data_IF_471339327737
#
_entry.id   IF_471339327737
#
_cell.length_a   1.000
_cell.length_b   1.000
_cell.length_c   1.000
_cell.angle_alpha   90.00
_cell.angle_beta   90.00
_cell.angle_gamma   90.00
#
_symmetry.space_group_name_H-M   'P 1'
#
loop_
_entity.id
_entity.type
_entity.pdbx_description
1 polymer ?
#
# COMPACT_ATOMS: atom_id res chain seq x y z
N UNK A 1 7.21 -46.95 69.37
CA UNK A 1 7.16 -45.44 70.20
C UNK A 1 7.03 -44.87 69.60
N UNK A 2 5.49 -44.51 69.23
CA UNK A 2 4.57 -43.22 69.79
C UNK A 2 3.59 -42.70 68.17
N UNK A 3 2.78 -43.56 68.18
CA UNK A 3 1.60 -42.96 67.07
C UNK A 3 0.33 -42.04 68.42
N UNK A 4 0.06 -41.28 67.28
CA UNK A 4 -1.17 -40.45 67.93
C UNK A 4 -1.77 -40.29 67.24
N UNK A 5 -2.63 -41.08 67.27
CA UNK A 5 -4.02 -40.40 66.34
C UNK A 5 -4.66 -39.12 66.36
N UNK A 6 -5.03 -38.60 65.34
CA UNK A 6 -6.15 -37.50 65.46
C UNK A 6 -7.24 -37.62 64.98
N UNK A 7 -8.28 -37.41 65.76
CA UNK A 7 -9.61 -37.63 65.64
C UNK A 7 -10.42 -36.77 64.28
N UNK A 8 -11.48 -37.69 63.62
CA UNK A 8 -12.19 -37.33 62.73
C UNK A 8 -13.50 -36.44 63.19
N UNK A 9 -12.90 -35.21 63.01
CA UNK A 9 -13.96 -33.96 62.95
C UNK A 9 -14.68 -34.05 62.26
N UNK A 10 -16.29 -34.93 62.18
CA UNK A 10 -17.65 -34.42 61.44
C UNK A 10 -17.93 -33.30 61.09
N UNK A 11 -17.47 -32.87 60.24
CA UNK A 11 -17.77 -30.99 59.64
C UNK A 11 -19.65 -31.11 59.31
N UNK A 12 -20.30 -31.20 59.76
CA UNK A 12 -21.67 -30.60 59.24
C UNK A 12 -21.98 -29.91 58.40
N UNK A 13 -22.31 -30.53 57.51
CA UNK A 13 -22.91 -30.31 56.09
C UNK A 13 -24.36 -28.82 56.48
N UNK A 14 -23.82 -27.63 56.62
CA UNK A 14 -25.16 -26.55 56.42
C UNK A 14 -25.79 -27.01 55.26
N UNK A 15 -26.85 -26.95 54.76
CA UNK A 15 -27.75 -26.54 54.13
C UNK A 15 -27.71 -24.91 53.25
N UNK A 16 -26.77 -24.92 52.26
CA UNK A 16 -26.78 -23.99 51.50
C UNK A 16 -27.60 -23.43 51.05
N UNK A 17 -28.96 -22.92 51.05
CA UNK A 17 -30.30 -22.68 50.12
C UNK A 17 -30.00 -22.09 48.29
N UNK A 18 -30.40 -23.04 47.66
CA UNK A 18 -30.53 -23.08 46.45
C UNK A 18 -31.27 -21.91 46.08
N UNK A 19 -30.96 -20.58 46.29
CA UNK A 19 -31.66 -19.76 45.59
C UNK A 19 -31.10 -18.33 45.55
N UNK A 20 -30.12 -18.71 44.41
CA UNK A 20 -29.32 -17.27 43.62
C UNK A 20 -28.90 -18.50 42.27
N UNK A 21 -29.45 -18.82 42.01
CA UNK A 21 -29.18 -18.68 40.10
C UNK A 21 -29.62 -17.84 39.06
N UNK A 22 -28.78 -16.73 40.01
CA UNK A 22 -29.14 -15.66 38.84
C UNK A 22 -28.80 -15.91 37.23
N UNK A 23 -29.98 -15.72 36.56
CA UNK A 23 -30.31 -15.74 35.29
C UNK A 23 -29.12 -14.86 34.55
N UNK A 24 -27.93 -15.02 34.07
CA UNK A 24 -27.39 -13.92 33.68
C UNK A 24 -28.01 -14.38 32.19
N UNK A 25 -28.18 -12.48 31.49
CA UNK A 25 -28.70 -12.61 30.51
C UNK A 25 -27.77 -13.33 29.74
N UNK A 26 -28.31 -14.27 28.53
CA UNK A 26 -27.69 -14.97 27.48
C UNK A 26 -26.75 -14.14 26.93
N UNK A 27 -25.32 -14.06 27.15
CA UNK A 27 -25.05 -13.04 26.37
C UNK A 27 -24.48 -13.25 24.93
N UNK A 28 -25.62 -14.66 24.34
CA UNK A 28 -25.17 -14.51 22.88
C UNK A 28 -25.39 -13.36 22.02
N UNK A 29 -26.53 -12.33 22.04
CA UNK A 29 -26.61 -10.99 21.20
C UNK A 29 -25.35 -9.93 20.83
N UNK A 30 -24.42 -10.27 21.87
CA UNK A 30 -23.01 -9.24 21.56
C UNK A 30 -22.30 -9.90 20.50
N UNK A 31 -22.06 -10.91 20.94
CA UNK A 31 -20.99 -11.59 20.30
C UNK A 31 -21.52 -11.85 18.55
N UNK A 32 -22.88 -12.01 18.18
CA UNK A 32 -23.28 -12.35 17.18
C UNK A 32 -23.10 -10.66 16.42
N UNK A 33 -23.33 -9.65 17.31
CA UNK A 33 -23.34 -8.32 16.42
C UNK A 33 -22.20 -7.69 16.10
N UNK A 34 -21.03 -8.35 17.12
CA UNK A 34 -19.78 -8.08 16.98
C UNK A 34 -18.81 -8.43 15.53
N UNK A 35 -19.62 -10.05 14.96
CA UNK A 35 -19.35 -10.73 13.64
C UNK A 35 -20.03 -9.58 12.90
N UNK A 36 -20.78 -9.34 13.04
CA UNK A 36 -21.55 -8.29 11.72
C UNK A 36 -20.78 -7.36 11.21
N UNK A 37 -20.17 -6.49 12.38
CA UNK A 37 -19.47 -5.49 12.35
C UNK A 37 -18.24 -4.97 11.61
N UNK A 38 -17.55 -6.48 12.03
CA UNK A 38 -16.22 -6.69 11.77
C UNK A 38 -16.20 -7.19 9.99
N UNK A 39 -17.69 -7.77 9.67
CA UNK A 39 -17.68 -7.99 7.98
C UNK A 39 -17.78 -6.64 6.98
N UNK A 40 -18.60 -5.92 7.85
CA UNK A 40 -19.04 -4.71 7.12
C UNK A 40 -17.81 -3.75 7.32
N UNK A 41 -16.75 -3.40 8.32
CA UNK A 41 -15.78 -2.82 8.14
C UNK A 41 -14.92 -3.25 7.23
N UNK A 42 -14.91 -4.94 7.04
CA UNK A 42 -13.77 -5.17 6.05
C UNK A 42 -14.38 -5.20 4.29
N UNK A 43 -15.95 -5.19 4.32
CA UNK A 43 -16.35 -4.88 3.12
C UNK A 43 -16.02 -3.47 2.69
N UNK A 44 -16.30 -2.12 3.35
CA UNK A 44 -16.08 -0.75 3.31
C UNK A 44 -14.31 -0.97 3.08
N UNK A 45 -13.51 -1.70 3.35
CA UNK A 45 -12.13 -1.29 3.41
C UNK A 45 -11.85 -1.66 2.20
N UNK A 46 -12.36 -3.04 1.55
CA UNK A 46 -12.51 -3.74 0.18
C UNK A 46 -12.92 -2.72 -1.08
N UNK A 47 -14.20 -2.18 -0.83
CA UNK A 47 -14.68 -0.96 -1.17
C UNK A 47 -13.81 0.26 -1.59
N UNK A 48 -13.29 0.47 -0.61
CA UNK A 48 -12.62 1.75 -0.59
C UNK A 48 -11.12 1.67 -1.07
N UNK A 49 -10.49 0.27 -1.32
CA UNK A 49 -9.12 -0.15 -2.43
C UNK A 49 -9.84 -0.26 -3.58
N UNK A 50 -11.11 -0.72 -3.72
CA UNK A 50 -11.65 -0.56 -5.45
C UNK A 50 -11.75 0.53 -5.82
N UNK A 51 -12.05 1.70 -5.45
CA UNK A 51 -12.44 3.29 -5.18
C UNK A 51 -11.37 3.36 -6.06
N UNK A 52 -10.04 3.46 -5.10
CA UNK A 52 -8.66 3.75 -5.56
C UNK A 52 -7.82 3.55 -6.50
N UNK A 53 -8.48 2.08 -6.53
CA UNK A 53 -7.54 1.09 -8.20
C UNK A 53 -8.30 1.60 -9.26
N UNK A 54 -9.85 2.51 -9.27
CA UNK A 54 -10.40 2.44 -10.55
C UNK A 54 -9.93 4.14 -10.53
N UNK A 55 -9.38 4.78 -9.75
CA UNK A 55 -8.60 6.02 -10.14
C UNK A 55 -7.54 5.79 -10.60
N UNK A 56 -6.89 5.04 -9.82
CA UNK A 56 -5.45 4.82 -11.02
C UNK A 56 -5.70 4.58 -11.92
N UNK A 57 -6.42 3.67 -12.21
CA UNK A 57 -6.94 3.18 -14.03
C UNK A 57 -6.88 4.12 -14.84
N UNK A 58 -7.79 4.82 -14.37
CA UNK A 58 -8.41 5.98 -15.27
C UNK A 58 -7.23 7.34 -15.63
N UNK A 59 -6.51 7.03 -14.57
CA UNK A 59 -5.42 8.43 -14.42
C UNK A 59 -4.39 8.30 -14.99
N UNK A 60 -4.27 6.82 -15.72
CA UNK A 60 -3.30 6.19 -16.60
C UNK A 60 -3.28 7.04 -17.77
N UNK A 61 -1.53 7.39 -18.65
CA UNK A 61 -1.70 7.69 -19.98
C UNK A 61 -2.17 6.87 -20.92
N UNK A 62 -2.61 7.21 -21.60
CA UNK A 62 -3.35 6.40 -23.02
C UNK A 62 -2.08 6.58 -24.17
N UNK A 63 -1.44 7.62 -23.95
CA UNK A 63 -0.22 7.86 -25.21
C UNK A 63 0.62 8.44 -24.32
N UNK A 64 2.00 8.57 -25.12
CA UNK A 64 3.08 9.84 -24.99
C UNK A 64 2.62 11.08 -25.25
N UNK A 65 2.73 11.92 -24.60
CA UNK A 65 2.14 13.16 -24.40
C UNK A 65 3.26 14.02 -25.54
N UNK A 66 1.97 14.76 -26.63
CA UNK A 66 2.82 15.77 -27.50
C UNK A 66 3.51 16.58 -27.32
N UNK A 67 3.76 17.27 -25.82
CA UNK A 67 4.23 18.06 -25.50
C UNK A 67 5.32 17.60 -24.53
N UNK A 68 6.21 17.09 -25.10
CA UNK A 68 7.48 16.35 -24.08
C UNK A 68 8.49 17.83 -24.46
N UNK A 69 9.29 18.15 -23.25
CA UNK A 69 9.93 19.15 -23.27
C UNK A 69 11.65 18.38 -22.80
N UNK A 70 12.15 18.62 -23.68
CA UNK A 70 14.19 18.11 -23.06
C UNK A 70 14.69 19.04 -21.96
N UNK A 71 15.78 18.44 -21.41
CA UNK A 71 16.62 19.04 -20.32
C UNK A 71 17.83 18.47 -20.37
N UNK A 72 19.17 19.22 -20.40
CA UNK A 72 20.55 18.72 -20.62
C UNK A 72 21.22 19.53 -19.29
N UNK A 73 21.49 18.66 -18.63
CA UNK A 73 22.86 19.36 -17.86
C UNK A 73 23.58 18.30 -16.91
N UNK A 74 24.10 19.05 -15.65
CA UNK A 74 24.80 18.28 -14.84
C UNK A 74 23.87 18.17 -13.28
N UNK A 75 24.10 16.78 -13.09
CA UNK A 75 23.25 16.76 -11.51
C UNK A 75 24.16 17.64 -10.61
N UNK A 76 23.37 18.74 -9.99
CA UNK A 76 23.78 19.26 -8.44
C UNK A 76 23.51 18.61 -7.29
N UNK A 77 22.26 18.17 -7.39
CA UNK A 77 21.68 16.95 -6.39
C UNK A 77 21.10 16.17 -6.77
N UNK A 78 21.14 15.24 -6.01
CA UNK A 78 20.92 13.46 -6.07
C UNK A 78 20.32 12.90 -4.31
N UNK A 79 19.16 12.34 -4.18
CA UNK A 79 18.10 12.07 -2.98
C UNK A 79 17.47 11.15 -3.38
N UNK A 80 17.32 9.61 -2.75
CA UNK A 80 16.91 8.64 -2.24
C UNK A 80 15.69 8.45 -1.38
N UNK A 81 13.71 8.58 -1.96
CA UNK A 81 13.29 8.11 -1.03
C UNK A 81 12.96 6.51 -1.12
N UNK A 82 13.10 5.88 -0.02
CA UNK A 82 13.12 4.61 0.16
C UNK A 82 12.01 4.34 1.66
N UNK A 83 11.05 3.26 0.98
CA UNK A 83 10.33 2.45 1.95
C UNK A 83 10.35 1.16 1.89
N UNK A 84 10.26 0.79 3.35
CA UNK A 84 10.48 -0.66 3.77
C UNK A 84 11.46 -1.25 2.92
N UNK A 85 12.85 -0.96 3.04
CA UNK A 85 14.30 -1.37 2.68
C UNK A 85 14.00 -1.03 0.49
N UNK A 86 13.09 -0.44 -0.04
CA UNK A 86 12.83 -0.31 -1.10
C UNK A 86 12.87 1.16 -1.60
N UNK A 87 13.79 1.15 -2.80
CA UNK A 87 13.04 2.57 -4.03
C UNK A 87 12.07 2.97 -4.35
N UNK A 88 11.66 3.76 -3.88
CA UNK A 88 10.49 4.55 -4.30
C UNK A 88 10.74 5.56 -5.20
N UNK A 89 11.70 6.62 -4.94
CA UNK A 89 11.84 7.43 -6.23
C UNK A 89 13.75 7.92 -6.29
N UNK A 90 13.84 8.32 -7.19
CA UNK A 90 15.08 9.09 -6.83
C UNK A 90 14.89 10.79 -7.50
N UNK A 91 14.97 11.54 -6.56
CA UNK A 91 15.01 12.89 -6.96
C UNK A 91 16.44 13.39 -7.38
N UNK A 92 16.31 14.50 -8.38
CA UNK A 92 17.52 14.85 -8.48
C UNK A 92 17.49 16.45 -9.36
N UNK A 93 18.24 17.40 -9.16
CA UNK A 93 18.07 18.39 -9.50
C UNK A 93 19.51 18.90 -10.20
N UNK A 94 18.84 19.59 -12.18
CA UNK A 94 20.15 19.57 -12.55
C UNK A 94 20.87 21.47 -12.38
N UNK A 95 22.05 20.99 -12.66
CA UNK A 95 22.87 23.05 -12.50
C UNK A 95 22.15 23.73 -13.28
N UNK A 96 21.81 23.16 -14.35
CA UNK A 96 21.14 24.42 -15.78
C UNK A 96 20.19 24.47 -14.78
N UNK A 97 19.42 25.38 -14.79
CA UNK A 97 17.85 25.88 -14.42
C UNK A 97 17.49 25.52 -13.21
N UNK A 98 17.84 25.24 -12.28
CA UNK A 98 17.55 23.78 -10.37
C UNK A 98 16.44 23.51 -10.84
N UNK A 99 16.24 22.81 -12.21
CA UNK A 99 14.87 22.21 -11.88
C UNK A 99 15.33 20.59 -11.24
N UNK A 100 13.87 20.46 -10.69
CA UNK A 100 13.82 19.58 -9.59
C UNK A 100 13.17 17.99 -10.70
N UNK A 101 13.50 17.06 -10.77
CA UNK A 101 13.20 15.97 -11.43
C UNK A 101 13.14 14.13 -10.04
N UNK A 102 12.01 13.65 -10.23
CA UNK A 102 11.51 12.58 -9.62
C UNK A 102 11.45 11.26 -10.32
N UNK A 103 12.40 10.25 -10.71
CA UNK A 103 12.65 9.38 -11.06
C UNK A 103 11.40 8.18 -10.36
N UNK A 104 10.44 7.96 -10.29
CA UNK A 104 9.80 7.02 -9.77
C UNK A 104 9.97 5.71 -10.24
N UNK A 105 9.80 4.49 -9.30
CA UNK A 105 9.93 3.14 -9.16
C UNK A 105 8.71 2.61 -9.82
N UNK A 106 7.87 3.52 -10.86
CA UNK A 106 7.04 2.65 -11.76
C UNK A 106 7.77 2.69 -12.89
N UNK A 107 8.85 3.66 -13.35
CA UNK A 107 9.64 2.88 -13.96
C UNK A 107 10.87 2.36 -13.87
N UNK A 108 10.97 1.65 -15.73
CA UNK A 108 12.00 0.39 -15.63
C UNK A 108 13.62 0.92 -14.83
N UNK A 109 14.12 0.19 -13.89
CA UNK A 109 15.62 0.26 -13.72
C UNK A 109 15.86 1.40 -12.70
N UNK A 110 14.84 1.87 -11.43
CA UNK A 110 15.47 2.18 -10.65
C UNK A 110 16.61 2.20 -9.61
N UNK A 111 16.69 0.86 -9.26
CA UNK A 111 18.42 0.47 -9.15
C UNK A 111 19.42 0.95 -9.56
N UNK A 112 19.10 0.43 -11.20
CA UNK A 112 20.47 1.10 -11.93
C UNK A 112 20.71 2.67 -11.93
N UNK A 113 19.29 3.66 -12.29
CA UNK A 113 19.38 4.86 -11.91
C UNK A 113 20.54 5.26 -10.46
N UNK A 114 19.98 4.79 -9.60
CA UNK A 114 20.78 5.26 -8.08
C UNK A 114 21.58 4.68 -8.12
N UNK A 115 22.46 3.37 -8.88
CA UNK A 115 23.64 3.05 -8.33
C UNK A 115 24.46 4.21 -9.30
N UNK A 116 23.92 4.57 -10.61
CA UNK A 116 24.85 5.43 -11.59
C UNK A 116 24.84 7.05 -11.38
N UNK A 117 23.60 7.91 -11.03
CA UNK A 117 23.26 9.02 -11.24
C UNK A 117 24.05 9.49 -9.92
N UNK A 118 25.16 10.23 -10.22
CA UNK A 118 25.89 10.94 -8.90
C UNK A 118 26.33 12.47 -9.50
N UNK A 119 26.19 13.52 -7.99
CA UNK A 119 26.52 14.62 -8.96
C UNK A 119 27.83 15.18 -9.32
N UNK A 120 27.56 15.34 -10.68
CA UNK A 120 28.54 16.19 -11.51
C UNK A 120 28.28 15.25 -13.02
N UNK A 121 27.13 14.35 -12.67
CA UNK A 121 27.05 13.38 -13.61
C UNK A 121 26.18 14.32 -15.08
N UNK A 122 26.96 13.75 -16.30
CA UNK A 122 25.46 14.20 -17.01
C UNK A 122 24.70 13.50 -17.70
N UNK A 123 23.69 14.42 -17.33
CA UNK A 123 22.33 13.33 -17.65
C UNK A 123 21.40 15.30 -18.55
N UNK A 124 20.98 13.60 -19.87
CA UNK A 124 19.43 14.29 -20.59
C UNK A 124 18.16 13.76 -20.14
N UNK A 125 16.91 14.47 -19.84
CA UNK A 125 15.69 13.82 -19.37
C UNK A 125 14.80 14.37 -20.52
N UNK A 126 14.33 13.78 -20.98
CA UNK A 126 12.61 13.82 -21.35
C UNK A 126 11.66 14.10 -20.62
N UNK A 127 11.02 15.12 -20.05
CA UNK A 127 9.31 15.13 -19.16
C UNK A 127 7.99 15.84 -20.04
N UNK A 128 7.44 16.05 -19.44
CA UNK A 128 5.96 16.28 -19.43
C UNK A 128 6.01 17.84 -18.90
N UNK A 129 6.14 18.98 -19.80
CA UNK A 129 6.15 20.63 -19.68
C UNK A 129 4.93 20.63 -19.07
N UNK A 130 4.03 20.23 -19.46
CA UNK A 130 2.30 20.45 -19.35
C UNK A 130 2.17 19.90 -17.73
N UNK A 131 2.86 18.93 -17.32
CA UNK A 131 2.90 18.30 -16.02
C UNK A 131 3.43 18.87 -14.76
N UNK A 132 2.79 19.70 -13.75
CA UNK A 132 3.39 20.58 -12.69
C UNK A 132 4.42 19.95 -12.04
N UNK A 133 4.45 18.09 -11.68
CA UNK A 133 5.36 17.28 -11.19
C UNK A 133 6.32 17.17 -11.79
N UNK A 134 6.68 17.70 -13.50
CA UNK A 134 7.34 17.60 -14.59
C UNK A 134 7.68 15.66 -14.86
N UNK A 135 6.80 14.79 -15.10
CA UNK A 135 7.10 13.39 -15.02
C UNK A 135 8.05 13.15 -15.95
N UNK A 136 9.24 12.51 -15.49
CA UNK A 136 10.18 11.73 -16.33
C UNK A 136 9.75 10.85 -17.45
N UNK A 137 9.59 11.18 -18.40
CA UNK A 137 9.41 10.44 -20.28
C UNK A 137 10.25 9.24 -20.38
N UNK A 138 11.66 10.06 -20.76
CA UNK A 138 12.97 9.77 -21.20
C UNK A 138 14.49 9.98 -20.02
N UNK A 139 15.31 9.21 -19.97
CA UNK A 139 15.86 9.06 -19.41
C UNK A 139 17.48 9.09 -19.99
N UNK A 140 18.48 9.54 -20.08
CA UNK A 140 20.01 9.30 -20.58
C UNK A 140 20.94 9.45 -19.43
N UNK A 141 22.03 8.86 -19.72
CA UNK A 141 22.89 8.96 -18.11
C UNK A 141 23.89 8.86 -19.09
N UNK A 142 24.78 10.26 -19.64
CA UNK A 142 25.92 10.29 -20.38
C UNK A 142 25.24 9.46 -21.92
N UNK A 143 25.95 8.32 -22.25
CA UNK A 143 25.67 7.98 -23.76
C UNK A 143 24.62 7.11 -23.66
N UNK A 144 24.73 6.76 -22.01
CA UNK A 144 23.30 5.32 -21.92
C UNK A 144 21.96 5.70 -21.80
N UNK A 145 21.24 5.24 -22.77
CA UNK A 145 19.70 5.50 -22.77
C UNK A 145 19.10 4.12 -21.64
N UNK A 146 18.53 4.97 -20.38
CA UNK A 146 18.04 4.21 -19.25
C UNK A 146 16.44 3.91 -19.54
N UNK A 147 16.24 4.98 -19.87
CA UNK A 147 14.56 4.71 -20.30
C UNK A 147 13.97 5.70 -21.79
N UNK A 148 13.05 5.20 -22.41
CA UNK A 148 12.86 5.84 -23.51
C UNK A 148 11.30 6.36 -23.54
N UNK A 149 10.32 7.11 -24.09
CA UNK A 149 9.34 7.16 -23.58
C UNK A 149 8.08 6.36 -23.86
N UNK A 150 8.22 5.47 -24.79
CA UNK A 150 7.77 3.99 -25.28
C UNK A 150 7.98 3.24 -24.22
N UNK A 151 9.26 3.14 -23.57
CA UNK A 151 9.22 2.40 -22.13
C UNK A 151 8.55 2.79 -21.16
N UNK A 152 8.45 3.95 -20.75
CA UNK A 152 7.86 4.44 -20.00
C UNK A 152 6.57 4.42 -19.58
N UNK A 153 5.83 4.37 -20.99
CA UNK A 153 4.33 4.52 -21.48
C UNK A 153 3.75 2.72 -21.23
N UNK A 154 4.68 1.83 -21.18
CA UNK A 154 4.35 0.64 -20.89
C UNK A 154 4.30 0.04 -19.71
N UNK A 155 5.59 0.95 -18.37
CA UNK A 155 5.60 0.58 -17.34
C UNK A 155 4.02 1.73 -16.40
N UNK A 156 3.83 2.62 -17.11
CA UNK A 156 3.07 3.16 -16.70
C UNK A 156 1.54 2.46 -17.12
N UNK A 157 1.57 1.68 -18.15
CA UNK A 157 0.39 1.13 -18.49
C UNK A 157 0.25 -0.29 -17.43
N UNK A 158 1.85 -0.67 -17.52
CA UNK A 158 1.07 -2.22 -16.52
C UNK A 158 1.15 -2.06 -15.18
N UNK A 159 2.18 -0.90 -14.65
CA UNK A 159 0.84 -0.57 -13.61
C UNK A 159 -0.25 0.01 -13.18
N UNK A 160 -0.83 0.35 -14.16
CA UNK A 160 -2.40 0.47 -14.23
C UNK A 160 -3.39 -0.73 -14.59
N UNK A 161 -2.64 -1.98 -15.42
CA UNK A 161 -3.54 -3.24 -15.59
C UNK A 161 -3.49 -3.65 -13.99
N UNK A 162 -1.72 -3.70 -12.95
CA UNK A 162 -1.92 -4.51 -11.83
C UNK A 162 -2.93 -4.02 -10.86
N UNK A 163 -3.12 -2.10 -10.68
CA UNK A 163 -4.36 -2.04 -9.83
C UNK A 163 -5.56 -2.06 -9.79
N UNK A 164 -5.91 -2.31 -11.47
CA UNK A 164 -7.43 -2.85 -11.95
C UNK A 164 -7.77 -3.98 -11.60
N UNK A 165 -6.60 -4.94 -11.62
CA UNK A 165 -6.80 -6.35 -11.12
C UNK A 165 -6.65 -6.74 -9.28
N UNK A 166 -6.04 -5.76 -8.69
CA UNK A 166 -6.35 -5.72 -6.80
C UNK A 166 -7.58 -4.86 -7.26
N UNK A 167 -8.27 -3.99 -7.74
CA UNK A 167 -9.69 -3.54 -7.84
C UNK A 167 -10.65 -4.57 -8.18
N UNK A 168 -10.65 -5.31 -8.96
CA UNK A 168 -11.50 -6.28 -9.71
C UNK A 168 -11.30 -7.49 -7.77
N UNK A 169 -10.31 -7.84 -7.66
CA UNK A 169 -10.12 -8.82 -6.02
C UNK A 169 -10.78 -8.56 -5.36
N UNK A 170 -10.47 -6.99 -5.16
CA UNK A 170 -10.85 -6.32 -3.80
C UNK A 170 -12.69 -6.18 -4.20
N UNK A 171 -13.24 -6.02 -5.25
CA UNK A 171 -14.84 -5.67 -5.30
C UNK A 171 -15.49 -7.51 -5.16
N UNK A 172 -14.61 -8.55 -5.59
CA UNK A 172 -15.39 -9.54 -4.87
C UNK A 172 -14.99 -9.57 -3.69
N UNK A 173 -14.50 -9.60 -2.99
CA UNK A 173 -14.12 -9.70 -1.47
C UNK A 173 -14.95 -8.97 -1.18
N UNK A 174 -15.25 -7.82 -1.80
CA UNK A 174 -16.40 -7.01 -1.37
C UNK A 174 -17.75 -7.03 -1.05
N UNK A 175 -18.13 -7.74 -2.21
CA UNK A 175 -19.63 -8.67 -2.22
C UNK A 175 -19.32 -9.49 -1.42
N UNK A 176 -18.38 -10.45 -1.10
CA UNK A 176 -17.97 -11.82 -0.66
C UNK A 176 -18.80 -11.57 1.32
N UNK A 177 -18.11 -10.80 2.05
CA UNK A 177 -18.02 -10.04 3.00
C UNK A 177 -19.75 -9.21 3.26
N UNK A 178 -19.82 -9.14 2.30
CA UNK A 178 -21.56 -8.05 2.48
C UNK A 178 -22.33 -9.26 2.25
N UNK A 179 -22.31 -10.20 1.78
CA UNK A 179 -23.24 -11.12 1.60
C UNK A 179 -23.41 -12.09 2.96
N UNK A 180 -22.05 -12.14 3.66
CA UNK A 180 -22.07 -13.06 4.67
C UNK A 180 -22.48 -12.01 5.84
N UNK A 181 -22.40 -11.04 5.96
CA UNK A 181 -22.57 -9.97 6.87
C UNK A 181 -24.63 -10.19 7.16
N UNK A 182 -24.98 -10.30 5.68
CA UNK A 182 -26.44 -10.36 5.96
C UNK A 182 -26.92 -11.63 6.04
N UNK A 183 -26.21 -12.75 6.35
CA UNK A 183 -26.54 -14.23 7.03
C UNK A 183 -25.99 -14.79 8.82
N UNK A 184 -24.95 -13.34 8.92
CA UNK A 184 -24.74 -13.42 10.24
C UNK A 184 -25.89 -12.77 11.01
#
# INVERSE_FOLDING_TARGET
MGDPSIDSHALSRKNVPRRWIATFPSCSGIEMQSHKIRFIVIALLCLGVTIASVVTFFSRPAAVPTHLAEADGTVEKVDATQRKGRLQSVNFTLATGGDAFEYSSVLPGIDAVWGRLKVGSPVHVIFDDADSKRSIWGLRLGDDVVVTPEQALQARRKNGQIGAMIGLISLLGAGYFLRRARKA
#
